data_IF_556306030146
#
_entry.id   IF_556306030146
#
_cell.length_a   1.000
_cell.length_b   1.000
_cell.length_c   1.000
_cell.angle_alpha   90.00
_cell.angle_beta   90.00
_cell.angle_gamma   90.00
#
_symmetry.space_group_name_H-M   'P 1'
#
loop_
_entity.id
_entity.type
_entity.pdbx_description
1 polymer ?
#
# COMPACT_ATOMS: atom_id res chain seq x y z
N UNK A 1 3.33 -13.03 -2.35
CA UNK A 1 2.05 -12.76 -2.34
C UNK A 1 1.67 -13.43 -3.56
N UNK A 2 -0.37 -14.21 -3.70
CA UNK A 2 -0.75 -14.48 -4.41
C UNK A 2 -1.41 -13.73 -5.55
N UNK A 3 -2.00 -14.08 -6.92
CA UNK A 3 -2.41 -13.50 -7.64
C UNK A 3 -3.43 -12.27 -7.10
N UNK A 4 -4.51 -12.57 -6.23
CA UNK A 4 -5.33 -11.41 -5.66
C UNK A 4 -4.94 -10.21 -5.15
N UNK A 5 -3.59 -10.85 -4.21
CA UNK A 5 -3.43 -9.64 -3.51
C UNK A 5 -2.25 -9.13 -4.65
N UNK A 6 -1.84 -9.56 -5.37
CA UNK A 6 -1.07 -8.37 -6.18
C UNK A 6 -2.00 -7.73 -7.39
N UNK A 7 -3.19 -8.24 -7.47
CA UNK A 7 -4.24 -6.99 -8.01
C UNK A 7 -5.07 -6.47 -7.00
N UNK A 8 -5.21 -6.92 -5.98
CA UNK A 8 -5.56 -5.88 -4.73
C UNK A 8 -4.61 -4.66 -4.43
N UNK A 9 -3.41 -4.75 -4.87
CA UNK A 9 -2.09 -3.90 -4.73
C UNK A 9 -2.46 -3.03 -5.06
N UNK A 10 -2.33 -3.52 -6.77
CA UNK A 10 -2.56 -2.47 -7.90
C UNK A 10 -3.50 -1.60 -7.63
N UNK A 11 -4.50 -2.20 -7.24
CA UNK A 11 -6.32 -1.26 -7.34
C UNK A 11 -5.72 0.01 -6.26
N UNK A 12 -5.32 -0.50 -5.11
CA UNK A 12 -5.00 0.29 -4.12
C UNK A 12 -4.30 1.55 -4.55
N UNK A 13 -2.76 1.24 -5.17
CA UNK A 13 -1.99 1.81 -5.51
C UNK A 13 -2.69 3.32 -6.73
N UNK A 14 -3.39 2.57 -7.25
CA UNK A 14 -3.95 3.39 -8.32
C UNK A 14 -5.50 4.20 -7.89
N UNK A 15 -6.13 3.13 -6.84
CA UNK A 15 -7.30 4.47 -6.35
C UNK A 15 -6.68 5.50 -5.01
N UNK A 16 -5.25 5.44 -4.33
CA UNK A 16 -4.66 6.48 -4.12
C UNK A 16 -3.90 7.34 -4.80
N UNK A 17 -3.75 7.11 -5.63
CA UNK A 17 -3.43 8.42 -6.85
C UNK A 17 -4.57 8.92 -7.27
N UNK A 18 -5.19 8.02 -7.78
CA UNK A 18 -6.67 9.07 -8.32
C UNK A 18 -7.41 10.05 -7.40
N UNK A 19 -7.66 9.06 -6.02
CA UNK A 19 -8.09 10.14 -5.33
C UNK A 19 -7.39 11.18 -4.66
N UNK A 20 -6.00 11.26 -4.56
CA UNK A 20 -5.04 12.43 -4.68
C UNK A 20 -5.17 13.49 -5.57
N UNK A 21 -5.26 13.07 -6.76
CA UNK A 21 -5.36 13.35 -8.25
C UNK A 21 -6.91 14.82 -8.70
N UNK A 22 -7.72 13.60 -7.66
CA UNK A 22 -9.22 14.29 -7.57
C UNK A 22 -9.37 15.77 -6.45
N UNK A 23 -8.70 15.15 -5.35
CA UNK A 23 -8.43 16.09 -4.78
C UNK A 23 -7.95 17.53 -5.08
N UNK A 24 -6.64 17.44 -5.66
CA UNK A 24 -5.86 18.34 -6.01
C UNK A 24 -6.37 19.04 -7.15
N UNK A 25 -7.03 18.14 -8.22
CA UNK A 25 -7.71 19.11 -9.43
C UNK A 25 -8.93 19.39 -8.73
N UNK A 26 -10.03 19.24 -8.15
CA UNK A 26 -11.24 19.41 -8.23
C UNK A 26 -11.17 19.74 -6.63
N UNK A 27 -10.68 21.15 -6.30
CA UNK A 27 -11.32 21.40 -4.73
C UNK A 27 -12.94 21.78 -4.08
N UNK A 28 -13.52 21.35 -4.92
CA UNK A 28 -15.00 21.47 -4.72
C UNK A 28 -15.26 20.13 -3.64
N UNK A 29 -14.86 19.06 -4.42
CA UNK A 29 -15.06 17.68 -3.80
C UNK A 29 -14.20 17.83 -2.40
N UNK A 30 -13.70 18.91 -1.88
CA UNK A 30 -13.58 18.94 -0.44
C UNK A 30 -14.55 19.25 0.58
N UNK A 31 -15.26 19.49 0.58
CA UNK A 31 -16.80 19.30 0.98
C UNK A 31 -16.75 18.13 1.88
N UNK A 32 -16.59 18.29 3.63
CA UNK A 32 -16.18 17.75 4.55
C UNK A 32 -16.84 16.19 4.53
N UNK A 33 -18.35 16.22 4.80
CA UNK A 33 -18.92 14.57 4.38
C UNK A 33 -18.48 14.11 2.98
N UNK A 34 -18.14 14.55 2.00
CA UNK A 34 -18.05 13.67 0.81
C UNK A 34 -16.16 13.24 1.11
N UNK A 35 -15.30 14.51 1.41
CA UNK A 35 -14.03 14.25 2.41
C UNK A 35 -13.88 12.83 2.91
N UNK A 36 -14.92 13.13 4.10
CA UNK A 36 -15.04 12.27 4.91
C UNK A 36 -15.30 10.89 4.94
N UNK A 37 -16.16 10.91 3.96
CA UNK A 37 -16.77 9.37 3.17
C UNK A 37 -15.09 9.18 2.55
N UNK A 38 -14.84 9.86 1.65
CA UNK A 38 -13.62 9.41 0.62
C UNK A 38 -12.09 9.21 1.36
N UNK A 39 -12.15 9.65 2.49
CA UNK A 39 -10.94 9.50 3.54
C UNK A 39 -11.24 8.05 4.55
N UNK A 40 -12.23 7.41 4.42
CA UNK A 40 -12.57 6.54 5.09
C UNK A 40 -12.06 4.97 4.55
N UNK A 41 -12.93 5.23 3.31
CA UNK A 41 -12.47 4.54 2.04
C UNK A 41 -11.45 4.48 1.69
N UNK A 42 -10.38 5.61 1.80
CA UNK A 42 -8.76 5.22 1.94
C UNK A 42 -8.42 4.91 2.47
N UNK A 43 -8.31 5.04 4.00
CA UNK A 43 -8.10 4.42 5.05
C UNK A 43 -8.28 3.12 4.96
N UNK A 44 -9.49 2.43 5.02
CA UNK A 44 -9.82 0.82 4.89
C UNK A 44 -8.55 0.38 3.78
N UNK A 45 -9.03 0.68 2.62
CA UNK A 45 -7.86 0.26 1.62
C UNK A 45 -6.16 0.37 1.74
N UNK A 46 -6.05 1.12 2.58
CA UNK A 46 -4.31 1.17 3.10
C UNK A 46 -4.11 0.09 4.34
N UNK A 47 -5.44 0.43 4.93
CA UNK A 47 -5.38 -1.28 6.01
C UNK A 47 -5.33 -2.41 5.61
N UNK A 48 -5.86 -2.20 4.48
CA UNK A 48 -6.07 -3.90 3.49
C UNK A 48 -4.86 -4.02 2.99
N UNK A 49 -4.12 -2.84 2.10
CA UNK A 49 -2.82 -3.04 1.48
C UNK A 49 -1.68 -3.01 2.50
N UNK A 50 -1.70 -2.51 3.97
CA UNK A 50 -0.58 -2.52 4.38
C UNK A 50 -0.64 -4.14 5.41
N UNK A 51 -1.26 -4.62 5.55
CA UNK A 51 -2.07 -5.78 5.78
C UNK A 51 -1.38 -6.95 4.94
N UNK A 52 -1.72 -6.98 3.83
CA UNK A 52 -1.03 -8.07 2.55
C UNK A 52 0.34 -7.41 2.33
N UNK A 53 0.83 -6.40 2.44
CA UNK A 53 2.74 -6.30 2.77
C UNK A 53 2.93 -7.00 3.63
N UNK A 54 2.31 -6.55 5.26
CA UNK A 54 3.54 -6.99 6.49
C UNK A 54 2.84 -8.85 6.27
N UNK A 55 2.07 -9.73 5.45
CA UNK A 55 1.87 -10.58 5.93
C UNK A 55 2.77 -11.52 4.36
N UNK A 56 3.02 -10.72 3.35
CA UNK A 56 4.13 -10.50 2.15
C UNK A 56 5.62 -10.72 2.80
N UNK A 57 6.11 -9.77 3.73
CA UNK A 57 6.98 -9.72 4.36
C UNK A 57 7.04 -11.03 5.51
N UNK A 58 6.53 -11.01 5.98
CA UNK A 58 6.42 -12.00 7.29
C UNK A 58 6.77 -13.66 6.39
N UNK A 59 5.87 -13.30 5.24
CA UNK A 59 5.56 -14.96 4.64
C UNK A 59 7.45 -15.07 3.77
N UNK A 60 7.56 -14.12 3.73
CA UNK A 60 9.52 -14.35 2.66
C UNK A 60 10.24 -14.71 3.39
N UNK A 61 11.13 -15.66 2.98
CA UNK A 61 12.26 -15.94 3.75
C UNK A 61 13.43 -15.35 2.98
N UNK A 62 13.63 -14.27 4.38
CA UNK A 62 14.78 -13.17 3.97
C UNK A 62 16.35 -14.05 4.60
N UNK A 63 17.03 -14.44 3.33
CA UNK A 63 18.67 -15.02 3.74
C UNK A 63 18.86 -13.77 5.19
N UNK A 64 18.73 -12.83 5.28
CA UNK A 64 19.22 -12.00 6.23
C UNK A 64 18.29 -11.84 7.62
N UNK A 65 17.76 -11.78 8.37
CA UNK A 65 16.67 -11.51 9.13
C UNK A 65 16.63 -10.48 9.60
N UNK A 66 18.45 -9.42 9.37
CA UNK A 66 17.67 -7.98 9.88
C UNK A 66 17.43 -7.58 8.61
N UNK A 67 17.47 -7.57 7.09
CA UNK A 67 16.87 -7.40 6.20
C UNK A 67 15.73 -7.32 6.43
N UNK A 68 14.88 -8.04 6.77
CA UNK A 68 13.54 -8.05 6.85
C UNK A 68 12.86 -7.66 8.14
N UNK A 69 13.59 -7.29 9.34
CA UNK A 69 13.03 -6.02 9.98
C UNK A 69 13.46 -4.33 9.48
N UNK A 70 13.98 -3.95 8.65
CA UNK A 70 14.65 -2.90 7.92
C UNK A 70 13.01 -2.85 7.31
N UNK A 71 13.35 -3.47 6.13
CA UNK A 71 11.85 -3.38 5.61
C UNK A 71 10.56 -3.35 6.83
N UNK A 72 10.61 -3.59 6.98
CA UNK A 72 8.83 -4.04 7.87
C UNK A 72 9.12 -2.31 8.62
N UNK A 73 10.19 -2.12 9.17
CA UNK A 73 10.48 -0.19 9.76
C UNK A 73 10.15 0.57 9.05
N UNK A 74 10.67 0.33 7.94
CA UNK A 74 10.49 1.18 6.53
C UNK A 74 9.00 1.55 5.85
N UNK A 75 8.38 -0.08 6.17
CA UNK A 75 6.78 0.24 5.56
C UNK A 75 6.14 0.62 6.48
N UNK A 76 6.37 0.57 8.02
CA UNK A 76 5.70 1.07 9.11
C UNK A 76 5.72 2.59 8.74
N UNK A 77 7.39 2.84 9.18
CA UNK A 77 7.12 4.75 8.98
C UNK A 77 7.35 5.28 7.88
N UNK A 78 7.77 4.88 6.55
CA UNK A 78 7.49 5.52 5.19
C UNK A 78 6.07 4.74 4.37
N UNK A 79 5.40 5.20 4.73
CA UNK A 79 4.35 4.66 3.93
C UNK A 79 4.35 4.47 2.24
N UNK A 80 5.29 5.33 1.60
CA UNK A 80 5.35 5.27 0.20
C UNK A 80 6.72 4.56 -0.29
N UNK A 81 7.12 3.92 0.55
CA UNK A 81 7.82 3.01 0.58
C UNK A 81 7.22 1.41 0.57
N UNK A 82 6.02 1.69 -0.06
CA UNK A 82 5.23 -0.11 0.14
C UNK A 82 5.40 0.35 -1.25
N UNK A 83 4.99 1.20 -1.81
CA UNK A 83 4.80 0.63 -3.57
C UNK A 83 6.58 0.60 -4.39
N UNK A 84 7.09 1.01 -3.48
CA UNK A 84 8.72 0.42 -3.95
C UNK A 84 9.38 -0.93 -3.29
N UNK A 85 8.99 -1.16 -2.12
CA UNK A 85 8.41 -2.59 -1.87
C UNK A 85 8.10 -3.89 -2.53
N UNK A 86 6.58 -3.10 -2.63
CA UNK A 86 6.06 -3.61 -3.77
C UNK A 86 6.39 -4.61 -5.11
N UNK A 87 7.00 -3.38 -5.79
CA UNK A 87 7.76 -3.17 -6.72
C UNK A 87 9.13 -4.08 -7.21
N UNK A 88 9.79 -4.13 -6.17
CA UNK A 88 11.35 -4.69 -5.93
C UNK A 88 11.03 -6.07 -5.41
N UNK A 89 10.38 -6.43 -4.29
CA UNK A 89 10.10 -7.47 -3.84
C UNK A 89 8.84 -8.01 -3.84
N UNK A 90 7.47 -7.54 -3.82
CA UNK A 90 6.08 -8.12 -4.06
C UNK A 90 5.67 -8.76 -5.13
N UNK A 91 6.42 -8.04 -6.47
CA UNK A 91 6.26 -8.36 -7.65
C UNK A 91 6.79 -9.94 -8.41
N UNK A 92 8.17 -9.63 -7.40
CA UNK A 92 9.78 -10.28 -7.97
C UNK A 92 9.34 -11.96 -7.52
N UNK A 93 9.45 -13.09 -8.35
CA UNK A 93 9.21 -14.00 -8.14
C UNK A 93 9.82 -14.57 -6.36
N UNK A 94 9.32 -15.90 -5.78
CA UNK A 94 10.13 -16.80 -4.60
C UNK A 94 11.06 -17.51 -5.19
N UNK A 95 11.72 -17.31 -6.31
CA UNK A 95 13.06 -18.03 -7.08
C UNK A 95 14.01 -17.86 -6.31
#
# INVERSE_FOLDING_TARGET
MNTFEKIYSILAIIFAFSLLGILVFFPEFRQLNRLLTACLLGLLVNIGLMFIVLKDIFSRRFSDQNMRYIWLAVVLLIWPSIVYYLVRHGFRSRI
#
